data_IF_525828114081
#
_entry.id   IF_525828114081
#
_cell.length_a   1.000
_cell.length_b   1.000
_cell.length_c   1.000
_cell.angle_alpha   90.00
_cell.angle_beta   90.00
_cell.angle_gamma   90.00
#
_symmetry.space_group_name_H-M   'P 1'
#
loop_
_entity.id
_entity.type
_entity.pdbx_description
1 polymer ?
#
# COMPACT_ATOMS: atom_id res chain seq x y z
N UNK A 1 -16.05 -6.10 -17.35
CA UNK A 1 -16.68 -7.47 -17.28
C UNK A 1 -17.45 -8.01 -16.69
N UNK A 2 -18.05 -8.96 -16.81
CA UNK A 2 -18.62 -9.67 -15.74
C UNK A 2 -19.83 -8.94 -14.63
N UNK A 3 -20.35 -9.61 -13.67
CA UNK A 3 -21.90 -9.25 -12.77
C UNK A 3 -22.50 -10.84 -12.60
N UNK A 4 -23.19 -10.65 -11.40
CA UNK A 4 -23.85 -11.21 -10.59
C UNK A 4 -24.52 -12.23 -12.07
N UNK A 5 -25.36 -11.79 -12.77
CA UNK A 5 -26.07 -13.01 -13.71
C UNK A 5 -24.69 -14.16 -14.32
N UNK A 6 -23.61 -13.16 -14.44
CA UNK A 6 -22.11 -14.75 -14.85
C UNK A 6 -21.89 -15.21 -13.72
N UNK A 7 -22.39 -15.10 -12.47
CA UNK A 7 -21.57 -15.92 -11.44
C UNK A 7 -19.96 -15.19 -10.87
N UNK A 8 -20.33 -13.88 -11.71
CA UNK A 8 -17.88 -13.41 -12.09
C UNK A 8 -18.35 -11.92 -10.93
N UNK A 9 -17.44 -11.42 -10.65
CA UNK A 9 -17.32 -10.05 -9.97
C UNK A 9 -17.59 -8.84 -11.43
N UNK A 10 -17.83 -7.86 -11.05
CA UNK A 10 -17.24 -6.61 -11.85
C UNK A 10 -15.50 -6.32 -12.61
N UNK A 11 -15.60 -6.94 -13.10
CA UNK A 11 -13.82 -7.18 -13.53
C UNK A 11 -13.45 -5.90 -14.27
N UNK A 12 -12.29 -5.01 -14.17
CA UNK A 12 -11.57 -4.18 -15.36
C UNK A 12 -10.84 -5.28 -16.64
N UNK A 13 -11.57 -4.82 -17.75
CA UNK A 13 -11.56 -5.76 -18.72
C UNK A 13 -10.51 -5.35 -19.74
N UNK A 14 -10.33 -4.08 -19.31
CA UNK A 14 -9.28 -2.62 -20.58
C UNK A 14 -9.44 -1.65 -20.15
N UNK A 15 -8.52 -1.08 -19.44
CA UNK A 15 -8.01 0.73 -19.75
C UNK A 15 -7.45 1.31 -20.94
N UNK A 16 -8.57 2.39 -21.04
CA UNK A 16 -8.13 3.27 -22.17
C UNK A 16 -7.10 4.34 -21.96
N UNK A 17 -5.88 4.12 -22.85
CA UNK A 17 -5.04 5.20 -22.22
C UNK A 17 -5.33 6.47 -22.74
N UNK A 18 -4.65 7.58 -21.78
CA UNK A 18 -4.84 8.91 -21.47
C UNK A 18 -6.53 8.83 -21.08
N UNK A 19 -7.33 8.08 -20.87
CA UNK A 19 -8.63 8.56 -19.84
C UNK A 19 -8.05 8.75 -18.56
N UNK A 20 -9.20 9.33 -17.64
CA UNK A 20 -9.06 9.52 -16.13
C UNK A 20 -8.62 7.91 -15.49
N UNK A 21 -8.95 6.64 -15.92
CA UNK A 21 -8.65 6.01 -15.00
C UNK A 21 -7.45 5.01 -15.92
N UNK A 22 -6.89 5.85 -16.73
CA UNK A 22 -5.19 5.60 -17.15
C UNK A 22 -3.78 6.08 -16.27
N UNK A 23 -4.79 7.96 -16.25
CA UNK A 23 -4.09 8.92 -15.47
C UNK A 23 -4.16 8.78 -13.65
N UNK A 24 -4.99 7.56 -13.19
CA UNK A 24 -4.81 7.26 -11.95
C UNK A 24 -3.97 6.21 -11.62
N UNK A 25 -3.09 5.48 -12.48
CA UNK A 25 -2.33 4.40 -12.12
C UNK A 25 -2.95 3.47 -11.18
N UNK A 26 -3.53 3.96 -10.33
CA UNK A 26 -4.13 3.13 -9.29
C UNK A 26 -4.85 1.89 -9.71
N UNK A 27 -5.66 1.56 -11.13
CA UNK A 27 -6.13 0.18 -11.49
C UNK A 27 -5.52 -0.48 -12.48
N UNK A 28 -5.80 -1.49 -12.74
CA UNK A 28 -5.13 -2.60 -12.92
C UNK A 28 -5.90 -3.34 -13.93
N UNK A 29 -5.66 -3.73 -15.16
CA UNK A 29 -6.54 -4.84 -15.54
C UNK A 29 -6.87 -6.29 -14.64
N UNK A 30 -7.84 -6.35 -14.72
CA UNK A 30 -8.37 -7.83 -13.97
C UNK A 30 -8.68 -7.32 -12.54
N UNK A 31 -8.11 -6.35 -12.18
CA UNK A 31 -9.42 -5.73 -10.94
C UNK A 31 -10.23 -5.87 -10.52
N UNK A 32 -11.02 -6.64 -9.39
CA UNK A 32 -12.36 -6.39 -9.19
C UNK A 32 -13.22 -5.32 -8.72
N UNK A 33 -14.03 -4.52 -9.56
CA UNK A 33 -14.60 -3.90 -8.76
C UNK A 33 -15.32 -4.04 -7.58
N UNK A 34 -15.34 -3.71 -6.58
CA UNK A 34 -16.01 -4.05 -5.31
C UNK A 34 -17.42 -2.83 -4.77
N UNK A 35 -16.97 -1.74 -5.22
CA UNK A 35 -17.92 -0.46 -4.75
C UNK A 35 -17.64 0.96 -5.74
N UNK A 36 -18.68 1.27 -6.33
CA UNK A 36 -18.73 3.04 -7.04
C UNK A 36 -19.47 3.72 -5.88
N UNK A 37 -18.40 4.63 -5.62
CA UNK A 37 -19.21 5.93 -4.62
C UNK A 37 -19.82 5.61 -3.45
N UNK A 38 -19.42 4.78 -2.88
CA UNK A 38 -20.03 3.88 -1.69
C UNK A 38 -21.19 3.04 -2.42
N UNK A 39 -21.48 2.96 -3.50
CA UNK A 39 -22.60 1.92 -3.81
C UNK A 39 -21.71 0.40 -4.06
N UNK A 40 -21.80 -0.57 -3.28
CA UNK A 40 -21.93 -1.57 -3.38
C UNK A 40 -21.93 -2.19 -4.55
N UNK A 41 -21.13 -2.99 -5.18
CA UNK A 41 -21.36 -3.38 -6.85
C UNK A 41 -20.90 -4.85 -6.62
N UNK A 42 -20.63 -5.44 -5.16
CA UNK A 42 -20.63 -7.13 -5.39
C UNK A 42 -21.37 -7.79 -5.70
N UNK A 43 -22.74 -7.36 -5.37
CA UNK A 43 -24.10 -8.48 -6.31
C UNK A 43 -24.92 -7.55 -6.92
N UNK A 44 -24.02 -6.91 -7.69
CA UNK A 44 -24.99 -5.97 -8.83
C UNK A 44 -25.06 -6.85 -9.94
N UNK A 45 -25.67 -6.47 -11.09
CA UNK A 45 -25.69 -7.38 -12.56
C UNK A 45 -24.66 -6.29 -13.11
N UNK A 46 -24.39 -6.66 -14.02
CA UNK A 46 -23.55 -5.95 -15.48
C UNK A 46 -23.66 -4.40 -15.72
N UNK A 47 -25.12 -4.36 -15.95
CA UNK A 47 -25.91 -3.49 -16.51
C UNK A 47 -26.15 -2.05 -15.24
N UNK A 48 -26.45 -2.83 -13.80
CA UNK A 48 -26.33 -1.89 -12.61
C UNK A 48 -25.24 -1.56 -12.57
N UNK A 49 -24.16 -2.03 -12.62
CA UNK A 49 -22.74 -1.67 -12.47
C UNK A 49 -21.96 -0.60 -13.24
N UNK A 50 -22.44 -0.60 -14.72
CA UNK A 50 -22.66 0.20 -16.05
C UNK A 50 -23.15 1.84 -15.63
N UNK A 51 -24.44 1.41 -14.89
CA UNK A 51 -25.23 2.21 -14.77
C UNK A 51 -24.93 3.78 -13.87
N UNK A 52 -24.17 2.36 -12.62
CA UNK A 52 -23.42 2.79 -11.57
C UNK A 52 -22.27 4.50 -11.81
N UNK A 53 -21.00 3.33 -12.61
CA UNK A 53 -20.15 4.07 -12.98
C UNK A 53 -20.69 5.70 -14.43
N UNK A 54 -21.88 5.14 -15.28
CA UNK A 54 -22.37 6.38 -15.33
C UNK A 54 -23.08 7.70 -15.21
N UNK A 55 -23.79 7.17 -13.96
CA UNK A 55 -24.57 8.11 -13.42
C UNK A 55 -23.57 8.73 -12.36
N UNK A 56 -22.10 8.38 -12.05
CA UNK A 56 -21.03 9.16 -11.36
C UNK A 56 -20.53 10.36 -12.70
N UNK A 57 -20.63 11.66 -12.11
CA UNK A 57 -20.09 12.71 -12.69
C UNK A 57 -19.09 12.78 -12.62
N UNK A 58 -18.76 14.22 -12.53
CA UNK A 58 -17.18 14.74 -12.59
C UNK A 58 -15.77 13.76 -11.74
N UNK A 59 -16.54 12.97 -10.42
CA UNK A 59 -15.29 12.25 -9.56
C UNK A 59 -16.47 11.08 -9.29
N UNK A 60 -15.34 10.18 -9.86
CA UNK A 60 -15.29 8.51 -9.12
C UNK A 60 -14.54 8.30 -8.21
N UNK A 61 -14.88 7.72 -7.08
CA UNK A 61 -14.49 6.76 -6.22
C UNK A 61 -14.96 5.38 -6.36
N UNK A 62 -13.46 4.56 -6.59
CA UNK A 62 -13.58 3.12 -6.73
C UNK A 62 -13.08 2.20 -5.79
N UNK A 63 -13.31 1.48 -5.28
CA UNK A 63 -13.09 0.50 -4.41
C UNK A 63 -13.09 -0.95 -4.96
N UNK A 64 -11.86 -1.33 -5.35
CA UNK A 64 -11.16 -2.29 -6.14
C UNK A 64 -10.20 -3.17 -5.21
N UNK A 65 -10.58 -4.63 -5.37
CA UNK A 65 -9.73 -5.78 -5.03
C UNK A 65 -8.41 -5.98 -6.03
N UNK A 66 -7.53 -5.97 -5.63
CA UNK A 66 -6.02 -6.39 -6.72
C UNK A 66 -6.39 -7.99 -7.04
N UNK A 67 -6.59 -8.29 -8.05
CA UNK A 67 -6.72 -9.60 -8.41
C UNK A 67 -5.11 -10.29 -8.80
N UNK A 68 -4.26 -10.73 -8.06
CA UNK A 68 -2.80 -10.74 -8.86
C UNK A 68 -2.65 -12.62 -9.57
N UNK A 69 -3.63 -13.14 -10.18
CA UNK A 69 -3.94 -13.94 -10.69
C UNK A 69 -5.02 -14.35 -11.40
N UNK A 70 -4.78 -13.52 -12.74
CA UNK A 70 -5.42 -13.50 -14.02
C UNK A 70 -5.45 -14.96 -14.57
N UNK A 71 -6.19 -16.00 -14.32
CA UNK A 71 -6.82 -17.24 -14.81
C UNK A 71 -7.47 -17.92 -13.92
N UNK A 72 -8.88 -18.62 -14.10
CA UNK A 72 -9.61 -18.32 -15.52
C UNK A 72 -10.90 -18.35 -16.20
N UNK A 73 -11.12 -16.73 -15.61
CA UNK A 73 -12.47 -16.15 -15.86
C UNK A 73 -12.21 -15.69 -17.34
N UNK A 74 -11.34 -15.97 -18.37
CA UNK A 74 -10.82 -15.82 -19.62
C UNK A 74 -11.05 -17.14 -20.22
N UNK A 75 -12.26 -17.64 -20.30
CA UNK A 75 -12.33 -18.66 -21.11
C UNK A 75 -13.81 -18.50 -21.80
N UNK A 76 -14.02 -18.56 -22.95
CA UNK A 76 -14.75 -18.69 -24.19
C UNK A 76 -15.19 -20.51 -23.86
N UNK A 77 -16.60 -20.89 -23.65
CA UNK A 77 -17.11 -22.13 -24.14
C UNK A 77 -16.98 -23.42 -23.55
N UNK A 78 -17.70 -24.02 -23.07
CA UNK A 78 -18.07 -25.55 -23.48
C UNK A 78 -17.48 -26.54 -22.60
N UNK A 79 -17.72 -27.68 -22.34
CA UNK A 79 -17.32 -28.80 -21.59
C UNK A 79 -17.32 -28.07 -19.61
N UNK A 80 -18.09 -28.97 -18.82
CA UNK A 80 -18.61 -30.11 -18.67
C UNK A 80 -17.64 -31.05 -17.73
N UNK A 81 -18.34 -30.62 -16.42
CA UNK A 81 -17.53 -31.78 -15.28
C UNK A 81 -18.45 -31.66 -13.78
N UNK A 82 -19.47 -32.51 -13.87
CA UNK A 82 -19.93 -32.98 -12.24
C UNK A 82 -18.92 -33.02 -11.43
N UNK A 83 -19.37 -32.14 -10.40
CA UNK A 83 -19.25 -33.12 -8.68
C UNK A 83 -20.44 -32.24 -8.11
N UNK A 84 -20.60 -33.31 -7.77
CA UNK A 84 -22.59 -33.00 -6.77
C UNK A 84 -22.50 -32.59 -5.59
N UNK A 85 -23.06 -31.83 -4.77
CA UNK A 85 -23.36 -31.48 -3.30
C UNK A 85 -24.76 -31.75 -3.41
N UNK A 86 -25.24 -33.54 -3.05
CA UNK A 86 -26.11 -33.85 -2.56
C UNK A 86 -26.63 -33.26 -0.88
N UNK A 87 -28.12 -32.91 -0.96
CA UNK A 87 -28.22 -32.26 0.31
C UNK A 87 -28.80 -33.04 1.52
N UNK A 88 -28.55 -32.82 2.78
CA UNK A 88 -29.82 -33.00 3.44
C UNK A 88 -29.77 -31.88 5.03
N UNK A 89 -31.50 -32.49 5.95
CA UNK A 89 -31.85 -31.31 6.51
C UNK A 89 -31.93 -30.85 7.37
N UNK A 90 -32.69 -29.69 7.76
CA UNK A 90 -33.65 -29.38 8.48
C UNK A 90 -33.07 -29.51 10.25
N UNK A 91 -33.10 -27.77 10.33
CA UNK A 91 -33.80 -28.21 11.87
C UNK A 91 -34.10 -26.57 12.12
N UNK A 92 -35.33 -26.28 12.24
CA UNK A 92 -36.26 -24.95 12.19
C UNK A 92 -36.15 -24.35 13.93
N UNK A 93 -36.40 -23.22 13.69
CA UNK A 93 -36.66 -22.16 14.79
C UNK A 93 -35.84 -20.75 15.00
N UNK A 94 -35.68 -19.46 15.05
CA UNK A 94 -36.66 -18.66 15.25
C UNK A 94 -36.68 -17.50 14.71
N UNK A 95 -37.87 -16.76 13.89
CA UNK A 95 -37.90 -15.92 13.13
C UNK A 95 -37.73 -14.55 14.78
N UNK A 96 -36.49 -13.81 14.25
CA UNK A 96 -36.39 -12.52 14.49
C UNK A 96 -35.78 -11.45 13.23
N UNK A 97 -36.55 -10.28 13.03
CA UNK A 97 -36.73 -9.15 12.31
C UNK A 97 -34.64 -9.32 11.73
N UNK A 98 -34.33 -8.90 10.26
CA UNK A 98 -33.18 -8.68 10.23
C UNK A 98 -32.21 -7.61 10.89
N UNK A 99 -31.55 -7.91 12.19
CA UNK A 99 -30.61 -7.05 12.61
C UNK A 99 -29.79 -6.87 11.68
N UNK A 100 -29.47 -5.99 10.85
CA UNK A 100 -28.33 -5.63 10.33
C UNK A 100 -26.80 -6.40 11.23
N UNK A 101 -25.99 -7.26 10.18
CA UNK A 101 -25.06 -7.92 10.81
C UNK A 101 -24.29 -6.73 10.51
N UNK A 102 -24.01 -6.27 12.37
CA UNK A 102 -23.13 -5.26 12.72
C UNK A 102 -21.65 -5.25 11.71
N UNK A 103 -21.70 -5.09 10.58
CA UNK A 103 -20.24 -5.48 9.95
C UNK A 103 -19.04 -5.05 10.95
N UNK A 104 -18.52 -6.01 11.25
CA UNK A 104 -17.39 -6.02 12.29
C UNK A 104 -16.44 -5.01 11.44
N UNK A 105 -15.77 -4.00 11.83
CA UNK A 105 -14.80 -3.44 10.92
C UNK A 105 -13.69 -4.16 10.08
N UNK A 106 -13.98 -4.18 8.99
CA UNK A 106 -13.33 -4.81 8.15
C UNK A 106 -11.78 -4.88 8.74
N UNK A 107 -11.05 -6.12 8.98
CA UNK A 107 -9.60 -6.40 9.12
C UNK A 107 -9.21 -5.18 8.70
N UNK A 108 -8.70 -4.56 10.37
CA UNK A 108 -7.80 -3.32 10.33
C UNK A 108 -6.34 -3.64 9.77
N UNK A 109 -5.86 -2.50 9.09
CA UNK A 109 -4.74 -2.58 8.59
C UNK A 109 -4.07 -1.84 9.26
N UNK A 110 -2.88 -2.57 10.11
CA UNK A 110 -1.72 -2.26 10.70
C UNK A 110 -0.39 -1.64 10.39
N UNK A 111 0.00 -0.86 10.38
CA UNK A 111 1.61 -0.59 9.99
C UNK A 111 2.05 -0.53 11.35
N UNK A 112 3.62 -0.88 11.50
CA UNK A 112 4.14 -0.99 12.69
C UNK A 112 4.88 0.53 12.68
N UNK A 113 4.78 1.38 14.04
CA UNK A 113 5.18 2.60 14.03
C UNK A 113 7.21 2.94 13.74
N UNK A 114 7.70 1.61 14.08
CA UNK A 114 8.61 1.30 14.86
C UNK A 114 9.45 1.38 13.19
N UNK A 115 10.15 2.80 12.68
CA UNK A 115 10.94 3.15 11.33
C UNK A 115 10.34 2.70 10.60
N UNK A 116 8.49 3.42 10.53
CA UNK A 116 7.75 4.10 9.64
C UNK A 116 8.12 5.27 9.14
N UNK A 117 8.08 5.78 8.14
CA UNK A 117 7.93 6.98 7.32
C UNK A 117 6.64 7.31 6.55
N UNK A 118 6.38 8.70 6.86
CA UNK A 118 5.35 9.06 6.15
C UNK A 118 5.48 10.22 5.58
N UNK A 119 4.97 10.22 3.96
CA UNK A 119 5.28 10.88 2.89
C UNK A 119 4.08 11.91 2.23
N UNK A 120 4.44 12.75 1.25
CA UNK A 120 3.55 13.17 0.51
C UNK A 120 3.49 13.34 -0.98
N UNK A 121 3.89 11.90 -1.49
CA UNK A 121 4.02 11.30 -2.56
C UNK A 121 2.52 11.78 -3.13
N UNK A 122 2.69 12.90 -4.08
CA UNK A 122 1.29 13.01 -4.84
C UNK A 122 1.11 13.02 -6.25
N UNK A 123 0.28 11.78 -6.63
CA UNK A 123 -0.15 11.74 -7.59
C UNK A 123 -1.73 10.72 -7.62
N UNK A 124 -2.67 11.72 -7.72
CA UNK A 124 -2.73 12.94 -8.63
C UNK A 124 -2.51 14.11 -7.90
N UNK A 125 -2.34 15.36 -8.45
CA UNK A 125 -1.46 16.75 -8.03
C UNK A 125 -2.54 17.32 -6.60
N UNK A 126 -2.11 17.24 -5.35
CA UNK A 126 -2.95 17.52 -4.26
C UNK A 126 -2.62 19.30 -4.39
N UNK A 127 -3.38 20.22 -4.54
CA UNK A 127 -2.97 21.22 -3.85
C UNK A 127 -3.46 21.77 -2.45
N UNK A 128 -4.00 20.62 -2.10
CA UNK A 128 -4.42 21.18 -0.83
C UNK A 128 -3.89 20.85 0.31
N UNK A 129 -2.46 19.86 0.45
CA UNK A 129 -1.63 19.35 1.19
C UNK A 129 -2.68 18.37 1.77
N UNK A 130 -3.37 17.72 1.65
CA UNK A 130 -4.65 16.57 2.45
C UNK A 130 -4.39 15.37 2.31
N UNK A 131 -3.04 15.10 1.76
CA UNK A 131 -2.92 13.49 1.61
C UNK A 131 -1.66 13.32 2.15
N UNK A 132 -1.67 12.43 3.07
CA UNK A 132 -0.58 11.35 4.01
C UNK A 132 -0.20 9.78 3.06
N UNK A 133 0.51 9.42 2.79
CA UNK A 133 1.28 7.81 2.98
C UNK A 133 1.95 7.75 3.85
N UNK A 134 1.61 7.03 4.86
CA UNK A 134 2.36 5.95 5.77
C UNK A 134 2.84 4.58 5.13
N UNK A 135 4.37 4.55 5.35
CA UNK A 135 4.92 3.32 4.84
C UNK A 135 5.36 2.80 5.69
N UNK A 136 5.70 1.27 5.63
CA UNK A 136 6.06 0.45 6.73
C UNK A 136 7.73 0.44 6.81
N UNK A 137 8.77 -0.26 7.52
CA UNK A 137 9.81 0.44 7.41
C UNK A 137 10.29 -0.66 6.49
N UNK A 138 9.72 -1.51 6.15
CA UNK A 138 10.00 -2.58 5.12
C UNK A 138 9.68 -2.32 3.57
N UNK A 139 9.03 -1.27 3.28
CA UNK A 139 8.32 -0.34 2.21
C UNK A 139 7.15 -1.17 2.08
N UNK A 140 6.52 -2.25 2.45
CA UNK A 140 6.06 -3.54 2.04
C UNK A 140 4.25 -3.02 2.10
N UNK A 141 3.84 -2.03 3.05
CA UNK A 141 2.71 -1.87 3.69
C UNK A 141 2.58 -0.34 3.52
N UNK A 142 1.65 0.41 2.32
CA UNK A 142 1.46 1.49 2.86
C UNK A 142 -0.03 1.35 2.99
N UNK A 143 -0.53 2.78 3.67
CA UNK A 143 -1.47 3.49 3.93
C UNK A 143 -1.89 4.94 3.41
N UNK A 144 -2.89 5.07 2.51
CA UNK A 144 -2.95 6.49 1.66
C UNK A 144 -4.29 6.76 3.18
N UNK A 145 -4.53 8.09 3.30
CA UNK A 145 -4.78 8.95 4.31
C UNK A 145 -4.96 9.87 3.72
N UNK A 146 -6.41 10.54 3.83
CA UNK A 146 -6.51 11.89 3.47
C UNK A 146 -7.03 12.45 4.22
N UNK A 147 -6.64 13.42 5.09
CA UNK A 147 -7.12 14.64 6.27
C UNK A 147 -8.85 15.58 5.19
N UNK A 148 -9.06 16.00 6.44
CA UNK A 148 -10.09 17.57 6.10
C UNK A 148 -9.58 18.23 5.51
N UNK A 149 -8.43 18.53 6.19
CA UNK A 149 -7.60 19.60 5.70
C UNK A 149 -6.50 19.63 6.03
N UNK A 150 -5.70 20.80 5.13
CA UNK A 150 -4.01 20.82 5.39
C UNK A 150 -3.62 20.70 7.21
N UNK A 151 -4.05 21.53 8.02
CA UNK A 151 -3.69 21.44 9.39
C UNK A 151 -4.18 20.20 9.94
N UNK A 152 -5.02 19.33 10.14
CA UNK A 152 -5.35 17.86 10.07
C UNK A 152 -4.18 17.23 9.80
N UNK A 153 -4.09 17.44 8.26
CA UNK A 153 -2.92 16.50 7.57
C UNK A 153 -1.74 16.65 8.14
N UNK A 154 -1.66 17.83 8.80
CA UNK A 154 0.11 18.40 8.91
C UNK A 154 0.27 17.82 10.43
N UNK A 155 -1.00 17.78 11.49
CA UNK A 155 -0.49 16.99 12.67
C UNK A 155 -0.75 15.97 12.94
N UNK A 156 -1.57 15.22 11.65
CA UNK A 156 -1.22 13.51 11.57
C UNK A 156 0.04 13.52 11.22
N UNK A 157 1.14 13.82 10.76
CA UNK A 157 2.31 13.48 10.09
C UNK A 157 3.62 13.93 11.46
N UNK A 158 3.06 15.38 11.56
CA UNK A 158 3.73 15.15 13.04
C UNK A 158 3.42 14.54 14.30
N UNK A 159 2.58 14.09 14.59
CA UNK A 159 1.92 13.01 15.40
C UNK A 159 2.61 12.00 15.04
N UNK A 160 2.54 11.09 14.19
CA UNK A 160 3.15 9.66 13.39
C UNK A 160 5.01 10.00 13.11
N UNK A 161 5.36 10.86 12.57
CA UNK A 161 6.78 11.25 12.78
C UNK A 161 7.54 11.53 14.52
N UNK A 162 6.50 12.00 15.08
CA UNK A 162 6.93 12.27 16.48
C UNK A 162 7.00 10.49 17.17
N UNK A 163 6.10 10.12 16.95
CA UNK A 163 6.04 8.86 17.61
C UNK A 163 6.51 7.24 16.59
N UNK A 164 7.25 7.37 16.07
CA UNK A 164 8.10 6.95 15.27
C UNK A 164 9.41 7.45 15.74
N UNK A 165 9.93 8.37 15.84
CA UNK A 165 10.80 9.17 16.81
C UNK A 165 11.51 8.57 17.89
N UNK A 166 10.45 9.04 18.83
CA UNK A 166 10.67 8.19 20.03
C UNK A 166 10.92 6.80 19.68
N UNK A 167 10.64 5.75 18.91
CA UNK A 167 11.20 4.25 18.68
C UNK A 167 12.47 4.29 18.61
N UNK A 168 13.10 5.28 17.44
CA UNK A 168 14.62 5.37 16.78
C UNK A 168 15.76 5.13 18.07
N UNK A 169 15.71 5.49 19.18
CA UNK A 169 16.74 4.84 20.19
C UNK A 169 16.63 3.55 20.49
N UNK A 170 15.77 3.36 20.67
CA UNK A 170 15.21 1.46 20.57
C UNK A 170 16.00 0.94 19.37
N UNK A 171 15.74 1.19 18.14
CA UNK A 171 16.06 0.56 16.83
C UNK A 171 17.51 0.94 16.97
N UNK A 172 18.39 1.92 17.01
CA UNK A 172 19.95 2.48 17.17
C UNK A 172 20.47 1.25 18.24
N UNK A 173 19.74 0.67 19.21
CA UNK A 173 20.32 -0.25 20.44
C UNK A 173 20.00 -1.44 19.58
N UNK A 174 19.26 -2.07 19.08
CA UNK A 174 18.86 -3.38 18.62
C UNK A 174 19.67 -3.81 17.20
N UNK A 175 20.14 -2.12 16.15
CA UNK A 175 20.98 -2.62 15.08
C UNK A 175 22.32 -2.81 15.73
N UNK A 176 23.30 -2.18 16.72
CA UNK A 176 24.42 -2.06 17.15
C UNK A 176 24.52 -3.24 17.91
N UNK A 177 23.64 -4.17 18.52
CA UNK A 177 23.49 -5.65 18.94
C UNK A 177 23.54 -6.35 17.97
N UNK A 178 22.85 -6.39 16.80
CA UNK A 178 23.31 -6.92 15.88
C UNK A 178 24.46 -7.03 15.13
N UNK A 179 25.48 -6.02 15.38
CA UNK A 179 26.45 -5.99 14.70
C UNK A 179 27.62 -6.30 15.69
N UNK A 180 27.69 -6.13 16.86
CA UNK A 180 28.62 -6.92 18.04
C UNK A 180 28.78 -8.23 18.00
N UNK A 181 28.09 -8.60 17.63
CA UNK A 181 28.31 -10.45 17.01
C UNK A 181 29.33 -10.13 15.77
N UNK A 182 29.88 -9.32 15.72
CA UNK A 182 30.87 -10.04 14.31
C UNK A 182 32.40 -9.51 14.75
N UNK A 183 33.40 -10.78 15.13
CA UNK A 183 34.49 -10.34 15.11
C UNK A 183 35.35 -9.60 14.29
N UNK A 184 34.25 -9.61 13.08
CA UNK A 184 35.09 -8.98 11.48
C UNK A 184 34.95 -7.05 11.51
N UNK A 185 34.47 -6.30 12.35
CA UNK A 185 33.62 -5.12 12.06
C UNK A 185 33.81 -4.63 13.01
N UNK A 186 35.48 -3.94 13.06
CA UNK A 186 35.68 -3.06 14.43
C UNK A 186 35.99 -1.80 13.59
N UNK A 187 34.53 -1.20 14.31
CA UNK A 187 34.41 0.22 13.91
C UNK A 187 33.11 0.79 12.88
N UNK A 188 32.34 -0.50 13.16
CA UNK A 188 30.65 0.68 12.49
C UNK A 188 29.76 0.90 13.93
N UNK A 189 30.30 1.83 14.68
CA UNK A 189 29.33 2.23 15.99
C UNK A 189 28.61 3.44 14.92
N UNK A 190 27.34 2.85 14.90
CA UNK A 190 26.15 3.43 14.32
C UNK A 190 25.82 4.89 15.49
N UNK A 191 26.35 6.16 14.66
CA UNK A 191 26.37 7.45 15.60
C UNK A 191 24.48 7.89 15.21
N UNK A 192 24.09 7.78 14.12
CA UNK A 192 22.34 8.17 13.05
C UNK A 192 22.28 7.32 12.47
N UNK A 193 20.81 7.20 12.56
CA UNK A 193 20.10 6.49 11.68
C UNK A 193 18.86 7.51 11.30
N UNK A 194 17.86 7.26 10.04
CA UNK A 194 16.93 7.97 9.55
C UNK A 194 16.69 7.97 8.29
N UNK A 195 14.99 8.68 7.54
CA UNK A 195 15.31 8.07 6.26
C UNK A 195 15.36 9.49 5.87
N UNK A 196 16.07 9.52 4.51
CA UNK A 196 16.07 10.17 4.06
C UNK A 196 14.99 10.03 2.48
N UNK A 197 14.86 11.05 1.61
CA UNK A 197 14.72 11.03 0.19
C UNK A 197 15.03 11.62 -0.99
N UNK A 198 15.41 10.91 -1.41
CA UNK A 198 15.97 10.92 -2.70
C UNK A 198 15.50 11.28 -3.90
N UNK A 199 15.96 12.16 -4.86
CA UNK A 199 15.11 12.78 -5.65
C UNK A 199 15.66 11.98 -7.09
N UNK A 200 15.06 11.77 -7.82
CA UNK A 200 15.09 10.77 -9.28
C UNK A 200 15.18 11.23 -10.33
N UNK A 201 16.04 12.25 -11.07
CA UNK A 201 15.82 12.79 -12.00
C UNK A 201 15.52 12.50 -13.00
N UNK A 202 14.96 10.61 -13.19
CA UNK A 202 14.71 10.61 -14.51
C UNK A 202 13.50 8.96 -13.81
N UNK A 203 12.49 8.90 -13.63
CA UNK A 203 11.64 8.01 -12.97
C UNK A 203 10.59 7.83 -14.78
N UNK A 204 10.56 6.58 -14.93
CA UNK A 204 9.88 5.75 -16.15
C UNK A 204 8.51 5.77 -15.30
N UNK A 205 8.35 5.83 -14.27
CA UNK A 205 7.28 5.29 -13.31
C UNK A 205 6.34 6.72 -12.55
N UNK A 206 6.74 7.88 -12.70
CA UNK A 206 6.22 9.18 -12.60
C UNK A 206 5.76 10.04 -13.67
N UNK A 207 4.91 10.85 -13.82
CA UNK A 207 4.78 11.96 -15.13
C UNK A 207 5.38 13.32 -14.18
N UNK A 208 5.35 13.32 -13.38
CA UNK A 208 6.78 14.34 -12.58
C UNK A 208 8.33 14.23 -13.00
N UNK A 209 8.43 15.37 -13.65
CA UNK A 209 10.20 15.74 -13.96
C UNK A 209 10.87 15.01 -12.75
N UNK A 210 10.64 14.81 -11.55
CA UNK A 210 11.87 14.02 -10.58
C UNK A 210 10.25 13.33 -10.02
N UNK A 211 11.13 11.86 -9.18
CA UNK A 211 10.63 11.25 -8.82
C UNK A 211 10.83 10.69 -7.30
N UNK A 212 10.54 10.47 -5.95
CA UNK A 212 11.42 10.71 -5.07
C UNK A 212 11.35 8.83 -4.33
N UNK A 213 12.48 9.03 -4.10
CA UNK A 213 12.97 7.38 -3.61
C UNK A 213 13.16 7.58 -1.89
N UNK A 214 12.52 7.24 -1.03
CA UNK A 214 13.19 6.56 0.24
C UNK A 214 14.03 5.87 0.41
N UNK A 215 15.10 6.06 1.21
CA UNK A 215 16.27 5.13 1.49
C UNK A 215 16.50 5.57 3.11
N UNK A 216 16.69 4.08 3.58
CA UNK A 216 17.36 4.91 5.15
C UNK A 216 18.41 4.30 4.98
N UNK A 217 18.86 5.81 5.71
CA UNK A 217 20.85 6.21 5.78
C UNK A 217 21.14 5.80 7.49
N UNK A 218 22.07 4.62 7.45
CA UNK A 218 23.11 4.76 8.47
C UNK A 218 24.33 5.16 8.21
N UNK A 219 24.34 5.89 9.68
CA UNK A 219 25.70 6.96 9.65
C UNK A 219 26.90 6.05 10.80
N UNK A 220 27.60 5.45 10.49
CA UNK A 220 28.85 4.95 11.37
C UNK A 220 29.95 5.89 11.39
N UNK A 221 31.19 5.95 12.13
CA UNK A 221 32.30 6.67 12.02
C UNK A 221 32.46 7.09 11.41
N UNK A 222 32.72 6.19 10.20
CA UNK A 222 33.08 5.63 9.04
C UNK A 222 32.69 5.77 7.66
N UNK A 223 31.26 5.41 7.80
CA UNK A 223 30.63 4.96 6.52
C UNK A 223 29.24 5.68 6.46
N UNK A 224 28.60 6.26 5.70
CA UNK A 224 27.29 6.82 5.48
C UNK A 224 27.01 5.46 4.48
N UNK A 225 25.95 4.56 5.43
CA UNK A 225 25.46 3.85 4.42
C UNK A 225 23.90 3.60 3.97
N UNK A 226 23.46 3.43 2.92
CA UNK A 226 21.85 3.53 2.41
C UNK A 226 21.32 2.20 1.92
N UNK A 227 20.05 2.14 2.60
CA UNK A 227 19.34 0.70 2.18
C UNK A 227 17.86 1.49 1.56
N UNK A 228 18.08 0.14 0.76
CA UNK A 228 15.80 0.33 0.49
C UNK A 228 14.88 0.57 1.15
N UNK A 229 15.30 0.03 2.71
CA UNK A 229 14.22 -1.01 3.21
C UNK A 229 15.43 -0.85 4.67
N UNK A 230 14.61 -0.81 6.01
CA UNK A 230 14.89 -1.43 7.02
C UNK A 230 15.46 -3.04 7.43
N UNK A 231 17.34 -2.89 7.27
CA UNK A 231 17.27 -4.53 7.15
C UNK A 231 16.71 -5.28 9.02
N UNK A 232 16.40 -6.01 8.24
CA UNK A 232 15.81 -6.92 9.22
C UNK A 232 16.90 -8.36 9.82
N UNK A 233 18.05 -8.84 9.36
CA UNK A 233 18.42 -9.30 9.89
C UNK A 233 19.98 -9.31 9.51
N UNK A 234 20.95 -9.83 10.52
CA UNK A 234 22.65 -9.14 10.27
C UNK A 234 23.36 -9.62 8.45
N UNK A 235 22.71 -10.79 8.02
CA UNK A 235 23.07 -10.57 6.35
C UNK A 235 22.71 -9.43 5.35
N UNK A 236 21.37 -8.86 5.85
CA UNK A 236 21.01 -7.33 4.99
C UNK A 236 21.92 -6.31 5.38
N UNK A 237 21.83 -6.24 6.89
CA UNK A 237 22.81 -5.02 7.03
C UNK A 237 24.41 -5.24 7.02
N UNK A 238 25.30 -6.73 6.40
CA UNK A 238 26.56 -6.24 5.64
C UNK A 238 26.04 -5.94 4.31
N UNK A 239 24.94 -5.35 3.60
CA UNK A 239 24.19 -5.69 2.28
C UNK A 239 23.82 -4.73 1.93
N UNK A 240 24.25 -3.42 2.28
CA UNK A 240 23.86 -1.98 1.81
C UNK A 240 23.60 -1.81 0.16
N UNK A 241 22.55 -0.81 -0.22
CA UNK A 241 22.65 -0.76 -1.82
C UNK A 241 23.64 0.58 -1.83
N UNK A 242 23.72 1.31 -1.27
CA UNK A 242 25.26 1.93 -1.47
C UNK A 242 26.02 2.10 -0.19
N UNK A 243 27.58 2.09 -0.07
CA UNK A 243 28.15 2.67 0.95
C UNK A 243 29.68 3.85 0.59
N UNK A 244 29.05 4.73 1.48
CA UNK A 244 30.55 6.31 1.01
C UNK A 244 30.74 6.23 2.04
N UNK A 245 32.47 5.85 1.92
CA UNK A 245 33.02 6.47 3.48
C UNK A 245 32.83 7.99 3.67
N UNK A 246 33.20 8.10 5.08
CA UNK A 246 33.35 9.65 5.37
C UNK A 246 34.76 10.10 5.27
N UNK A 247 35.19 11.06 4.56
CA UNK A 247 36.22 11.97 4.73
C UNK A 247 36.20 12.82 5.66
N UNK A 248 37.05 12.82 7.04
CA UNK A 248 37.23 13.93 8.14
C UNK A 248 37.84 15.02 7.00
N UNK A 249 37.44 16.07 6.83
CA UNK A 249 37.33 17.05 7.36
C UNK A 249 38.40 17.40 8.27
N UNK A 250 39.75 17.73 8.42
CA UNK A 250 40.31 17.81 9.35
C UNK A 250 40.09 20.04 9.99
#
# INVERSE_FOLDING_TARGET
QGGRENKMPILISKIFKGLAADQTEALYVGDAILSVNGTDLSEATHDEAVQALKKTGKEVVLEVKYMKEISPYFKNSSAGATVSWDPSPAALQKRSSPLLPTREPREGRTVPLKMCYVSRKCLPADPEHRYLEVCSADGRVALFLRAKDEATAQSWLSAIQANAGALLPRVKEELRAQLAGTSAVVGRDIKHVGWLTEQVPQCHCCPSPTCCRNLLAVLTEKELLLYGSLPQSRDALGKPAHSYPLIATR
#
